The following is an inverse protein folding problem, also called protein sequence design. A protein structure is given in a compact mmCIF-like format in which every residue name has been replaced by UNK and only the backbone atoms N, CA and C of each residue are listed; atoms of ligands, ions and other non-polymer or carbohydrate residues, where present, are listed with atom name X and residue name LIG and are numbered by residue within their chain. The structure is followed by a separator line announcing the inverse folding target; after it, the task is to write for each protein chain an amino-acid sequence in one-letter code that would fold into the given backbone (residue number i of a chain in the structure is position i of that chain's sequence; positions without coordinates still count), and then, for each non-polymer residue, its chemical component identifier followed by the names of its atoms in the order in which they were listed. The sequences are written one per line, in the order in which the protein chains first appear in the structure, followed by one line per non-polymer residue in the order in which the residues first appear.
data_IF_559833963329
#
_entry.id   IF_559833963329
#
_cell.length_a   1.000
_cell.length_b   1.000
_cell.length_c   1.000
_cell.angle_alpha   90.00
_cell.angle_beta   90.00
_cell.angle_gamma   90.00
#
_symmetry.space_group_name_H-M   'P 1'
#
loop_
_entity.id
_entity.type
_entity.pdbx_description
1 polymer ?
#
# COMPACT_ATOMS: atom_id res chain seq x y z
N UNK A 1 6.01 -2.27 16.78
CA UNK A 1 4.73 -2.43 16.08
C UNK A 1 4.08 -1.73 16.86
N UNK A 2 3.58 -0.34 17.09
CA UNK A 2 2.74 0.16 17.97
C UNK A 2 1.45 0.18 17.47
N UNK A 3 0.38 0.07 18.09
CA UNK A 3 -0.88 0.35 17.32
C UNK A 3 -1.37 -0.58 16.30
N UNK A 4 -0.54 -1.42 16.06
CA UNK A 4 -1.12 -2.22 15.13
C UNK A 4 -0.17 -1.72 13.72
N UNK A 5 0.74 -0.79 13.79
CA UNK A 5 1.81 0.13 12.64
C UNK A 5 2.90 -0.20 12.87
N UNK A 6 3.90 -0.16 11.84
CA UNK A 6 5.51 0.59 11.63
C UNK A 6 5.78 1.89 11.53
N UNK A 7 5.12 2.50 10.71
CA UNK A 7 5.12 3.88 10.52
C UNK A 7 6.17 3.85 9.31
N UNK A 8 5.74 2.32 8.47
CA UNK A 8 7.21 2.60 7.56
C UNK A 8 6.47 1.90 5.77
N UNK A 9 7.00 2.32 5.16
CA UNK A 9 6.86 2.34 3.54
C UNK A 9 7.56 2.08 3.00
N UNK A 10 7.69 1.04 2.19
CA UNK A 10 8.73 0.28 1.00
C UNK A 10 8.68 1.11 0.09
N UNK A 11 9.86 1.66 -0.76
CA UNK A 11 9.48 2.17 -1.86
C UNK A 11 10.93 1.67 -2.61
N UNK A 12 10.35 1.35 -4.22
CA UNK A 12 10.61 0.37 -4.83
C UNK A 12 10.96 0.99 -6.58
N UNK A 13 11.70 1.28 -6.60
CA UNK A 13 12.12 1.73 -8.34
C UNK A 13 12.57 1.02 -8.72
N UNK A 14 11.73 0.07 -9.82
CA UNK A 14 11.98 -0.78 -10.93
C UNK A 14 12.45 -0.40 -11.85
N UNK A 15 12.56 0.85 -12.07
CA UNK A 15 13.38 1.57 -13.79
C UNK A 15 14.93 2.19 -12.53
N UNK A 16 14.91 2.07 -11.80
CA UNK A 16 16.44 2.84 -11.22
C UNK A 16 17.08 1.50 -10.73
N UNK A 17 16.01 0.28 -10.26
CA UNK A 17 16.97 -0.60 -9.28
C UNK A 17 16.84 -0.11 -7.94
N UNK A 18 16.27 0.92 -7.32
CA UNK A 18 16.64 1.44 -6.14
C UNK A 18 15.33 1.29 -5.10
N UNK A 19 15.65 1.24 -3.60
CA UNK A 19 15.31 0.33 -2.70
C UNK A 19 15.33 1.86 -1.88
N UNK A 20 14.09 2.44 -1.02
CA UNK A 20 14.43 2.94 0.00
C UNK A 20 12.99 2.67 0.94
N UNK A 21 13.19 3.21 2.68
CA UNK A 21 12.21 2.73 3.44
C UNK A 21 11.96 4.29 3.82
N UNK A 22 11.00 5.09 3.52
CA UNK A 22 10.07 6.09 4.37
C UNK A 22 9.10 6.33 5.72
N UNK A 23 9.13 6.88 6.66
CA UNK A 23 7.94 7.15 7.42
C UNK A 23 6.80 7.65 6.48
N UNK A 24 5.64 6.74 7.69
CA UNK A 24 4.56 7.00 7.36
C UNK A 24 3.71 7.87 8.37
N UNK A 25 3.44 9.01 8.11
CA UNK A 25 2.57 10.46 8.69
C UNK A 25 1.72 9.74 9.58
N UNK A 26 1.49 9.95 11.01
CA UNK A 26 0.69 9.47 12.06
C UNK A 26 -0.74 9.93 11.58
N UNK A 27 -1.00 11.48 11.22
CA UNK A 27 -2.21 11.62 10.51
C UNK A 27 -3.03 11.38 9.86
N UNK A 28 -1.86 11.04 8.16
CA UNK A 28 -2.29 9.92 7.28
C UNK A 28 -2.90 8.73 7.99
N UNK A 29 -1.85 7.90 8.90
CA UNK A 29 -2.54 7.09 9.30
C UNK A 29 -4.01 6.81 10.39
N UNK A 30 -3.76 8.24 10.93
CA UNK A 30 -5.44 8.35 12.13
C UNK A 30 -6.68 8.68 10.69
N UNK A 31 -6.11 9.27 9.53
CA UNK A 31 -7.15 9.56 8.54
C UNK A 31 -7.58 8.71 7.29
N UNK A 32 -6.77 7.59 7.29
CA UNK A 32 -6.62 7.02 6.38
C UNK A 32 -6.79 5.19 7.07
N UNK A 33 -6.33 5.07 8.13
CA UNK A 33 -6.33 3.60 8.67
C UNK A 33 -5.93 2.83 7.91
N UNK A 34 -4.92 2.80 6.84
CA UNK A 34 -4.27 1.70 6.33
C UNK A 34 -4.95 1.45 4.77
N UNK A 35 -4.41 -0.02 4.23
CA UNK A 35 -5.06 -0.58 3.18
C UNK A 35 -5.14 0.38 2.20
N UNK A 36 -6.68 0.54 1.67
CA UNK A 36 -7.05 0.87 0.51
C UNK A 36 -7.00 2.36 0.72
N UNK A 37 -7.39 2.68 1.75
CA UNK A 37 -7.84 4.03 2.46
C UNK A 37 -6.10 5.20 2.18
N UNK A 38 -5.25 4.34 2.86
CA UNK A 38 -3.60 4.56 2.63
C UNK A 38 -3.29 4.76 1.42
N UNK A 39 -3.24 3.58 0.65
CA UNK A 39 -2.75 3.77 -0.76
C UNK A 39 -3.96 4.71 -1.89
N UNK A 40 -5.24 4.87 -1.47
CA UNK A 40 -5.84 5.60 -2.21
C UNK A 40 -4.98 7.00 -1.70
N UNK A 41 -4.78 7.55 -0.99
CA UNK A 41 -4.06 9.15 -0.96
C UNK A 41 -2.76 8.89 -1.16
N UNK A 42 -1.82 7.60 -1.30
CA UNK A 42 -0.59 8.13 -2.12
C UNK A 42 -0.84 8.16 -3.66
N UNK A 43 -1.65 7.37 -4.00
CA UNK A 43 -2.00 7.47 -5.91
C UNK A 43 -2.86 8.85 -5.56
N UNK A 44 -3.32 9.21 -5.00
CA UNK A 44 -3.67 10.77 -5.41
C UNK A 44 -2.92 11.96 -5.39
N UNK A 45 -1.62 11.58 -4.86
CA UNK A 45 -0.61 12.52 -4.35
C UNK A 45 -0.04 12.49 -5.39
N UNK A 46 0.29 11.12 -5.95
CA UNK A 46 1.60 10.57 -6.63
C UNK A 46 1.32 10.85 -8.32
N UNK A 47 0.00 10.20 -8.25
CA UNK A 47 -0.28 9.80 -9.96
C UNK A 47 -1.03 10.75 -10.57
N UNK A 48 -0.20 11.28 -11.44
CA UNK A 48 -0.36 12.40 -12.61
C UNK A 48 -2.28 12.28 -13.14
N UNK A 49 -3.24 12.09 -12.42
CA UNK A 49 -4.50 12.58 -13.42
C UNK A 49 -4.92 10.96 -14.45
N UNK A 50 -5.10 11.86 -15.62
CA UNK A 50 -5.24 10.71 -16.17
C UNK A 50 -3.72 10.30 -16.77
N UNK A 51 -3.47 9.26 -16.82
CA UNK A 51 -2.15 8.79 -17.38
C UNK A 51 -2.20 7.11 -18.82
N UNK A 52 -1.25 6.59 -18.77
CA UNK A 52 -1.13 5.10 -19.50
C UNK A 52 -1.06 4.14 -18.25
N UNK A 53 -2.21 3.39 -17.91
CA UNK A 53 -2.29 2.47 -17.11
C UNK A 53 -1.01 0.91 -17.28
N UNK A 54 -0.39 1.11 -18.37
CA UNK A 54 0.68 0.67 -18.40
C UNK A 54 2.25 0.87 -18.17
N UNK A 55 1.76 2.45 -18.40
CA UNK A 55 3.23 3.39 -18.63
C UNK A 55 4.16 3.02 -16.97
N UNK A 56 5.52 3.97 -16.89
CA UNK A 56 6.07 4.12 -15.98
C UNK A 56 5.24 5.08 -14.88
N UNK A 57 4.39 5.77 -15.42
CA UNK A 57 3.78 6.45 -14.23
C UNK A 57 2.60 5.70 -13.17
N UNK A 58 2.59 5.03 -13.67
CA UNK A 58 1.25 3.62 -12.73
C UNK A 58 2.03 3.04 -11.36
N UNK A 59 1.67 3.79 -10.67
CA UNK A 59 1.87 2.60 -9.39
C UNK A 59 1.11 1.37 -8.76
N UNK A 60 1.73 0.59 -8.33
CA UNK A 60 0.89 -0.56 -7.59
C UNK A 60 1.15 -0.84 -6.01
N UNK A 61 0.33 -0.45 -5.00
CA UNK A 61 0.46 -0.03 -4.33
C UNK A 61 0.04 -1.34 -3.13
N UNK A 62 0.59 -2.32 -2.54
CA UNK A 62 0.45 -3.10 -1.84
C UNK A 62 -0.07 -2.69 -0.45
N UNK A 63 -0.65 -2.48 0.04
CA UNK A 63 -1.73 -2.13 1.51
C UNK A 63 -2.00 -2.54 2.61
N UNK A 64 -1.79 -2.69 4.12
CA UNK A 64 -1.93 -3.43 5.15
C UNK A 64 -2.53 -2.19 5.89
N UNK A 65 -3.15 -2.32 6.94
CA UNK A 65 -3.49 -2.12 8.11
C UNK A 65 -3.49 -2.40 9.59
N UNK A 66 -4.19 -2.22 10.41
CA UNK A 66 -3.28 -2.51 11.62
C UNK A 66 -3.89 -3.80 12.00
N UNK A 67 -4.35 -4.56 11.45
CA UNK A 67 -4.94 -5.46 12.04
C UNK A 67 -4.20 -6.91 11.25
N UNK A 68 -3.53 -6.66 10.42
CA UNK A 68 -2.53 -7.78 9.40
C UNK A 68 -1.05 -8.40 10.49
N UNK A 69 -0.91 -7.45 11.76
CA UNK A 69 0.15 -7.88 12.04
C UNK A 69 -0.20 -8.79 13.37
N UNK A 70 -1.14 -7.91 14.49
CA UNK A 70 -2.15 -9.00 15.49
C UNK A 70 -2.72 -10.27 15.48
N UNK A 71 -2.80 -11.27 15.89
CA UNK A 71 -3.19 -12.58 15.72
C UNK A 71 -5.10 -12.14 15.91
N UNK A 72 -5.75 -11.97 14.77
CA UNK A 72 -6.99 -11.40 14.42
C UNK A 72 -7.40 -12.56 13.88
N UNK A 73 -8.75 -13.41 13.80
CA UNK A 73 -8.91 -14.26 13.38
C UNK A 73 -9.54 -13.44 12.05
N UNK A 74 -8.87 -13.72 10.71
CA UNK A 74 -9.92 -13.45 9.58
C UNK A 74 -8.81 -11.76 9.09
N UNK A 75 -8.19 -11.39 9.84
CA UNK A 75 -6.96 -10.63 9.61
C UNK A 75 -6.13 -10.13 9.13
N UNK A 76 -5.94 -10.92 7.97
CA UNK A 76 -5.10 -11.57 6.65
C UNK A 76 -5.22 -10.60 5.76
N UNK A 77 -6.27 -10.05 5.48
CA UNK A 77 -6.97 -8.89 4.20
C UNK A 77 -5.79 -8.04 4.00
N UNK A 78 -5.62 -7.89 2.46
CA UNK A 78 -4.40 -6.50 2.31
C UNK A 78 -5.42 -5.77 0.49
N UNK A 79 -4.94 -4.59 0.17
CA UNK A 79 -5.26 -4.41 -0.64
C UNK A 79 -4.26 -4.17 -1.39
N UNK A 80 -4.34 -3.79 -3.11
CA UNK A 80 -3.41 -3.59 -4.01
C UNK A 80 -4.15 -2.61 -5.12
N UNK A 81 -3.77 -1.58 -5.06
CA UNK A 81 -4.22 -0.54 -5.15
C UNK A 81 -3.20 0.13 -6.44
N UNK A 82 -3.86 0.96 -7.73
CA UNK A 82 -3.08 1.34 -9.05
C UNK A 82 -4.19 1.92 -9.72
N UNK A 83 -3.77 2.59 -11.36
CA UNK A 83 -4.59 2.77 -12.66
C UNK A 83 -5.25 1.41 -12.72
N UNK A 84 -6.27 1.31 -13.29
CA UNK A 84 -6.67 0.22 -13.79
C UNK A 84 -6.72 0.03 -15.37
N UNK A 85 -6.31 -0.89 -15.65
CA UNK A 85 -5.99 -0.69 -17.03
C UNK A 85 -7.48 -1.35 -18.53
N UNK A 86 -8.03 -1.82 -17.51
CA UNK A 86 -9.50 -2.25 -17.71
C UNK A 86 -10.48 -1.40 -18.11
N UNK A 87 -9.85 0.12 -16.66
CA UNK A 87 -11.44 0.90 -16.96
C UNK A 87 -10.90 2.62 -17.04
N UNK A 88 -8.81 2.59 -16.51
CA UNK A 88 -8.47 3.74 -16.77
C UNK A 88 -8.61 4.51 -15.68
N UNK A 89 -8.98 3.98 -14.39
CA UNK A 89 -9.54 4.82 -13.29
C UNK A 89 -8.81 4.14 -12.34
N UNK A 90 -9.26 4.63 -11.34
CA UNK A 90 -9.04 3.61 -9.74
C UNK A 90 -9.45 2.62 -9.91
N UNK A 91 -8.52 1.62 -9.50
CA UNK A 91 -8.47 -0.01 -9.09
C UNK A 91 -8.38 -0.51 -7.75
N UNK A 92 -8.93 -0.88 -6.99
CA UNK A 92 -8.29 -1.25 -5.68
C UNK A 92 -9.36 -3.06 -5.77
N UNK A 93 -8.39 -3.99 -5.42
CA UNK A 93 -8.48 -4.80 -5.15
C UNK A 93 -8.21 -5.65 -3.93
N UNK A 94 -8.36 -7.11 -3.36
CA UNK A 94 -8.31 -7.54 -2.07
C UNK A 94 -7.75 -8.60 -2.10
N UNK A 95 -6.83 -9.23 -1.55
CA UNK A 95 -6.69 -10.68 -1.34
C UNK A 95 -5.98 -11.04 -0.02
N UNK A 96 -6.08 -12.30 0.55
CA UNK A 96 -5.67 -12.48 1.78
C UNK A 96 -4.64 -13.55 1.99
N UNK A 97 -4.86 -14.49 3.15
CA UNK A 97 -3.90 -15.35 3.74
C UNK A 97 -2.55 -14.98 3.83
N UNK A 98 -1.38 -15.18 3.90
CA UNK A 98 -0.40 -15.01 4.52
C UNK A 98 0.66 -13.87 4.32
N UNK A 99 -0.03 -13.49 3.04
CA UNK A 99 0.95 -12.28 2.36
C UNK A 99 1.04 -11.16 3.14
N UNK A 100 -0.66 -10.93 3.72
CA UNK A 100 -0.66 -9.59 4.28
C UNK A 100 0.19 -9.38 6.35
N UNK A 101 -0.05 -10.47 6.86
CA UNK A 101 0.63 -10.50 7.84
C UNK A 101 2.48 -10.85 7.66
N UNK A 102 2.88 -11.63 6.82
CA UNK A 102 3.92 -11.59 6.02
C UNK A 102 4.89 -10.33 6.52
N UNK A 103 4.09 -9.26 5.14
CA UNK A 103 4.66 -8.11 5.54
C UNK A 103 4.95 -7.28 6.67
N UNK A 104 3.69 -7.27 7.58
CA UNK A 104 4.02 -7.02 8.64
C UNK A 104 4.96 -7.96 9.63
N UNK A 105 4.95 -9.03 9.46
CA UNK A 105 6.33 -9.47 9.95
C UNK A 105 7.62 -9.18 9.32
N UNK A 106 7.49 -8.69 8.22
CA UNK A 106 9.20 -8.26 7.67
C UNK A 106 9.17 -6.61 7.77
N UNK A 107 8.45 -6.63 9.00
CA UNK A 107 8.77 -4.62 9.17
C UNK A 107 7.85 -3.40 8.33
N UNK A 108 7.01 -3.77 7.63
CA UNK A 108 6.31 -2.73 6.74
C UNK A 108 5.10 -2.89 7.20
N UNK A 109 3.99 -1.79 6.49
CA UNK A 109 3.04 -1.63 6.25
C UNK A 109 2.14 -1.42 5.19
N UNK A 110 3.15 -0.38 3.91
CA UNK A 110 3.08 -1.04 2.43
C UNK A 110 4.49 -0.88 1.90
N UNK A 111 4.45 -1.40 0.62
CA UNK A 111 5.00 -1.53 -0.64
C UNK A 111 3.92 -0.56 -1.64
N UNK A 112 5.30 0.16 -2.36
CA UNK A 112 4.91 1.31 -3.67
C UNK A 112 6.03 0.66 -4.51
N UNK A 113 5.75 0.63 -5.69
CA UNK A 113 6.86 0.39 -6.50
C UNK A 113 7.25 1.59 -7.55
#
# INVERSE_FOLDING_TARGET
MENGYWQRQLRVDLTERKISIEPIEEDDLRRFVGGSGLASKILLDEVPGKIDPYGPDNIAIFATGPFQGPPIPGGAKFSIVGISPLTGTFGDTAAGADWGPSLKDAGYDIIVN
#
